data_IF_903258695289
#
_entry.id   IF_903258695289
#
_cell.length_a   1.000
_cell.length_b   1.000
_cell.length_c   1.000
_cell.angle_alpha   90.00
_cell.angle_beta   90.00
_cell.angle_gamma   90.00
#
_symmetry.space_group_name_H-M   'P 1'
#
loop_
_entity.id
_entity.type
_entity.pdbx_description
1 polymer ?
#
# COMPACT_ATOMS: atom_id res chain seq x y z
N UNK A 1 -7.56 -6.85 23.83
CA UNK A 1 -7.17 -5.99 23.65
C UNK A 1 -6.15 -5.97 22.78
N UNK A 2 -6.03 -4.93 21.71
CA UNK A 2 -5.11 -5.33 20.44
C UNK A 2 -3.95 -4.50 20.08
N UNK A 3 -3.22 -4.32 20.19
CA UNK A 3 -1.61 -2.78 20.14
C UNK A 3 -0.69 -4.05 19.43
N UNK A 4 0.19 -2.39 18.75
CA UNK A 4 1.25 -2.91 18.02
C UNK A 4 3.06 -3.13 18.62
N UNK A 5 3.24 -4.34 18.15
CA UNK A 5 4.28 -4.91 19.22
C UNK A 5 5.70 -4.02 18.82
N UNK A 6 5.61 -3.27 17.84
CA UNK A 6 6.90 -2.38 17.47
C UNK A 6 6.64 -0.99 18.26
N UNK A 7 5.06 -0.72 18.83
CA UNK A 7 4.87 0.26 19.91
C UNK A 7 5.19 0.56 20.96
N UNK A 8 4.72 -1.28 21.47
CA UNK A 8 5.19 -1.86 22.58
C UNK A 8 6.63 -1.55 22.90
N UNK A 9 7.45 -2.11 21.98
CA UNK A 9 9.49 -2.33 22.07
C UNK A 9 9.90 -0.87 21.91
N UNK A 10 9.22 0.14 21.40
CA UNK A 10 9.41 1.47 21.68
C UNK A 10 9.51 1.94 23.38
N UNK A 11 8.75 1.62 24.36
CA UNK A 11 9.43 1.24 25.64
C UNK A 11 9.94 0.68 26.39
N UNK A 12 10.14 -0.99 26.14
CA UNK A 12 10.71 -2.16 26.23
C UNK A 12 11.09 -2.98 25.04
N UNK A 13 12.29 -3.17 24.90
CA UNK A 13 12.91 -4.26 23.40
C UNK A 13 13.12 -5.02 24.12
N UNK A 14 13.12 -6.21 24.66
CA UNK A 14 13.74 -7.47 24.87
C UNK A 14 14.56 -7.93 23.53
N UNK A 15 15.36 -8.92 23.94
CA UNK A 15 16.39 -9.23 22.74
C UNK A 15 15.24 -10.56 22.52
N UNK A 16 14.24 -10.51 22.52
CA UNK A 16 13.41 -12.04 22.29
C UNK A 16 13.13 -11.54 20.62
N UNK A 17 12.02 -12.87 20.01
CA UNK A 17 11.19 -12.51 18.85
C UNK A 17 9.84 -12.56 19.58
N UNK A 18 8.90 -12.39 18.58
CA UNK A 18 7.61 -12.01 18.67
C UNK A 18 6.90 -13.07 19.52
N UNK A 19 7.63 -14.70 19.28
CA UNK A 19 6.28 -15.83 19.86
C UNK A 19 6.79 -15.75 21.14
N UNK A 20 8.11 -15.39 21.19
CA UNK A 20 8.55 -15.79 22.99
C UNK A 20 8.24 -14.68 23.51
N UNK A 21 7.82 -13.60 22.96
CA UNK A 21 6.94 -11.96 23.69
C UNK A 21 5.77 -12.72 24.05
N UNK A 22 4.87 -13.00 23.02
CA UNK A 22 3.67 -13.01 23.13
C UNK A 22 3.74 -14.57 24.20
N UNK A 23 4.50 -15.36 24.30
CA UNK A 23 4.54 -16.37 25.15
C UNK A 23 4.86 -16.05 26.90
N UNK A 24 5.62 -14.95 27.06
CA UNK A 24 6.06 -14.52 28.28
C UNK A 24 4.72 -13.97 28.67
N UNK A 25 4.21 -13.25 27.81
CA UNK A 25 2.95 -11.80 28.28
C UNK A 25 1.83 -13.12 28.52
N UNK A 26 1.79 -14.12 28.03
CA UNK A 26 0.83 -15.32 28.53
C UNK A 26 1.46 -15.69 29.91
N UNK A 27 2.31 -16.10 29.88
CA UNK A 27 2.49 -16.77 30.89
C UNK A 27 3.11 -15.40 32.71
N UNK A 28 2.81 -14.71 32.27
CA UNK A 28 2.83 -13.27 33.27
C UNK A 28 1.20 -12.88 34.09
N UNK A 29 0.03 -14.05 33.07
CA UNK A 29 -0.62 -13.81 33.14
C UNK A 29 -2.12 -12.93 32.37
N UNK A 30 -1.43 -12.22 31.38
CA UNK A 30 -2.00 -11.40 30.46
C UNK A 30 -2.18 -12.24 28.90
N UNK A 31 -3.35 -13.20 28.92
CA UNK A 31 -3.43 -14.48 27.54
C UNK A 31 -3.53 -13.05 26.41
N UNK A 32 -2.63 -14.00 25.67
CA UNK A 32 -2.24 -13.34 23.91
C UNK A 32 -3.35 -14.53 23.14
N UNK A 33 -4.74 -14.36 22.86
CA UNK A 33 -5.21 -14.31 21.95
C UNK A 33 -5.08 -14.88 20.03
N UNK A 34 -3.93 -14.19 19.94
CA UNK A 34 -3.47 -14.05 18.39
C UNK A 34 -1.96 -13.56 18.24
N UNK A 35 -1.45 -13.07 17.14
CA UNK A 35 -0.78 -12.72 16.83
C UNK A 35 -0.52 -12.64 15.16
N UNK A 36 -1.02 -11.18 14.58
CA UNK A 36 -1.22 -11.01 13.17
C UNK A 36 -0.22 -10.12 12.93
N UNK A 37 -0.02 -10.24 11.44
CA UNK A 37 0.72 -9.09 10.69
C UNK A 37 -0.15 -7.87 10.60
N UNK A 38 0.73 -6.68 10.62
CA UNK A 38 -0.34 -5.72 10.42
C UNK A 38 -0.70 -5.60 8.89
N UNK A 39 0.01 -6.31 7.73
CA UNK A 39 -0.47 -6.71 6.12
C UNK A 39 -0.31 -7.71 5.82
N UNK A 40 -0.95 -7.71 5.06
CA UNK A 40 -0.21 -8.84 3.87
C UNK A 40 1.40 -8.69 3.13
N UNK A 41 1.17 -9.86 2.41
CA UNK A 41 2.94 -9.78 1.67
C UNK A 41 2.53 -9.19 0.39
N UNK A 42 3.45 -8.31 -0.02
CA UNK A 42 3.19 -7.79 -1.19
C UNK A 42 4.74 -7.48 -1.31
N UNK A 43 5.11 -7.21 -2.55
CA UNK A 43 6.38 -6.20 -2.93
C UNK A 43 6.38 -4.82 -4.16
N UNK A 44 7.12 -4.01 -4.67
CA UNK A 44 7.04 -3.16 -6.12
C UNK A 44 6.15 -1.84 -5.19
N UNK A 45 5.83 -1.65 -3.87
CA UNK A 45 4.84 -0.70 -3.74
C UNK A 45 5.94 0.43 -3.26
N UNK A 46 5.44 1.69 -3.73
CA UNK A 46 6.19 3.05 -3.31
C UNK A 46 5.66 4.15 -2.88
N UNK A 47 6.13 5.22 -2.24
CA UNK A 47 5.15 6.67 -2.28
C UNK A 47 5.11 7.08 -3.25
N UNK A 48 4.22 7.62 -4.02
CA UNK A 48 4.54 8.61 -4.94
C UNK A 48 3.45 9.95 -4.95
N UNK A 49 3.60 10.66 -5.83
CA UNK A 49 3.19 12.01 -5.88
C UNK A 49 1.89 11.96 -7.17
N UNK A 50 1.02 12.48 -7.30
CA UNK A 50 0.03 12.85 -8.20
C UNK A 50 0.42 14.22 -8.40
N UNK A 51 1.04 14.48 -9.69
CA UNK A 51 1.65 15.98 -9.98
C UNK A 51 0.47 16.35 -11.18
N UNK A 52 -0.21 15.65 -11.92
CA UNK A 52 -1.45 15.72 -12.47
C UNK A 52 -2.66 14.98 -12.62
N UNK A 53 -3.85 15.70 -12.26
CA UNK A 53 -4.91 14.91 -12.42
C UNK A 53 -5.99 15.34 -13.47
N UNK A 54 -6.24 14.69 -14.73
CA UNK A 54 -7.24 14.72 -15.30
C UNK A 54 -8.27 14.15 -15.82
N UNK A 55 -9.66 14.66 -15.90
CA UNK A 55 -10.87 13.30 -16.19
C UNK A 55 -10.15 12.45 -17.71
N UNK A 56 -11.09 12.05 -17.75
CA UNK A 56 -10.35 10.78 -18.00
C UNK A 56 -11.54 10.84 -19.86
N UNK A 57 -10.98 11.00 -20.65
CA UNK A 57 -11.94 11.60 -21.95
C UNK A 57 -12.76 10.89 -22.62
N UNK A 58 -12.49 9.31 -22.31
CA UNK A 58 -13.54 7.96 -22.74
C UNK A 58 -14.64 7.68 -21.20
N UNK A 59 -14.11 8.12 -20.28
CA UNK A 59 -15.13 7.81 -18.78
C UNK A 59 -15.25 8.64 -17.78
N UNK A 60 -16.53 8.98 -17.50
CA UNK A 60 -16.59 9.84 -16.61
C UNK A 60 -16.50 9.65 -14.93
N UNK A 61 -16.34 8.34 -14.62
CA UNK A 61 -15.50 7.18 -13.25
C UNK A 61 -13.87 7.59 -13.44
N UNK A 62 -13.45 7.57 -14.30
CA UNK A 62 -12.05 7.46 -13.85
C UNK A 62 -11.02 8.77 -14.32
N UNK A 63 -10.01 8.64 -13.77
CA UNK A 63 -8.81 9.86 -14.17
C UNK A 63 -7.78 10.09 -15.09
N UNK A 64 -7.16 9.95 -15.44
CA UNK A 64 -5.83 9.89 -15.85
C UNK A 64 -4.76 10.66 -15.25
N UNK A 65 -3.34 10.48 -14.47
CA UNK A 65 -3.03 11.02 -13.66
C UNK A 65 -1.53 10.62 -14.14
N UNK A 66 -0.89 11.74 -13.70
CA UNK A 66 0.71 11.25 -13.78
C UNK A 66 1.29 11.73 -11.99
N UNK A 67 1.76 10.77 -11.82
CA UNK A 67 2.24 10.14 -10.90
C UNK A 67 4.28 10.15 -10.95
N UNK A 68 4.49 10.96 -10.12
CA UNK A 68 6.25 11.15 -9.96
C UNK A 68 6.86 9.94 -8.28
N UNK A 69 6.92 9.03 -8.88
CA UNK A 69 7.65 7.80 -8.08
C UNK A 69 8.98 7.68 -7.69
N UNK A 70 9.57 9.22 -7.86
CA UNK A 70 11.11 9.44 -7.91
C UNK A 70 12.18 8.57 -8.95
N UNK A 71 11.44 8.26 -9.91
CA UNK A 71 12.39 7.73 -11.48
C UNK A 71 12.56 8.54 -12.21
N UNK A 72 13.06 8.40 -13.14
CA UNK A 72 13.54 9.21 -14.28
C UNK A 72 12.37 10.08 -15.11
N UNK A 73 11.31 9.53 -14.66
CA UNK A 73 10.00 9.67 -15.65
C UNK A 73 8.79 9.50 -15.10
N UNK A 74 7.56 10.60 -14.90
CA UNK A 74 6.40 10.37 -14.46
C UNK A 74 5.72 8.96 -15.36
N UNK A 75 4.71 8.57 -14.27
CA UNK A 75 4.07 7.48 -14.98
C UNK A 75 3.10 7.94 -15.15
N UNK A 76 2.21 7.11 -16.28
CA UNK A 76 0.81 7.72 -16.76
C UNK A 76 0.14 6.41 -15.88
N UNK A 77 -1.00 6.69 -14.86
CA UNK A 77 -1.84 5.75 -14.03
C UNK A 77 -3.41 5.96 -14.37
N UNK A 78 -4.16 5.33 -14.82
CA UNK A 78 -5.31 5.69 -14.39
C UNK A 78 -5.96 5.15 -13.32
N UNK A 79 -6.80 6.25 -12.58
CA UNK A 79 -7.49 5.76 -11.29
C UNK A 79 -9.04 6.02 -11.30
N UNK A 80 -9.55 5.17 -10.80
CA UNK A 80 -10.79 5.25 -10.66
C UNK A 80 -11.46 5.98 -9.29
N UNK A 81 -10.40 6.40 -8.32
CA UNK A 81 -10.78 6.64 -6.43
C UNK A 81 -11.03 7.97 -6.94
N UNK A 82 -12.26 8.47 -6.14
CA UNK A 82 -12.92 9.91 -6.28
C UNK A 82 -12.54 10.62 -5.51
N UNK A 83 -11.11 10.92 -4.75
CA UNK A 83 -10.53 11.62 -3.78
C UNK A 83 -8.97 11.78 -4.35
N UNK A 84 -8.70 11.36 -5.80
CA UNK A 84 -7.91 11.47 -6.30
C UNK A 84 -8.06 13.02 -7.29
N UNK A 85 -6.22 13.76 -6.89
CA UNK A 85 -6.49 14.88 -7.03
C UNK A 85 -4.52 15.17 -7.55
N UNK A 86 -4.64 16.15 -7.38
CA UNK A 86 -3.35 16.78 -7.91
C UNK A 86 -3.05 17.06 -6.51
N UNK A 87 -1.12 16.61 -5.91
CA UNK A 87 -0.48 17.13 -5.09
C UNK A 87 -0.42 15.79 -3.51
N UNK A 88 -1.55 14.70 -4.28
CA UNK A 88 -2.00 13.70 -3.49
C UNK A 88 -0.84 13.39 -3.12
N UNK A 89 -0.25 12.68 -2.35
CA UNK A 89 0.58 11.46 -2.06
C UNK A 89 0.41 10.13 -2.01
N UNK A 90 0.11 9.03 -2.62
CA UNK A 90 -0.24 7.81 -2.48
C UNK A 90 0.78 6.70 -2.48
N UNK A 91 0.02 5.16 -2.10
CA UNK A 91 0.67 4.02 -2.72
C UNK A 91 0.73 3.99 -3.79
N UNK A 92 1.93 3.66 -4.71
CA UNK A 92 1.95 3.60 -6.11
C UNK A 92 2.46 2.03 -6.31
N UNK A 93 1.58 0.97 -6.51
CA UNK A 93 2.41 0.12 -7.10
C UNK A 93 2.66 -0.14 -8.39
N UNK A 94 3.83 -0.54 -8.90
CA UNK A 94 4.40 0.38 -9.82
C UNK A 94 4.74 -1.37 -11.04
N UNK A 95 4.46 -1.42 -12.28
CA UNK A 95 4.85 -2.65 -13.02
C UNK A 95 5.72 -3.61 -12.18
N UNK A 96 4.96 -4.90 -12.32
CA UNK A 96 5.72 -5.80 -11.55
C UNK A 96 5.77 -6.15 -10.25
N UNK A 97 4.92 -5.21 -9.39
CA UNK A 97 4.64 -5.20 -8.39
C UNK A 97 3.51 -6.56 -7.90
N UNK A 98 3.65 -7.10 -6.65
CA UNK A 98 2.83 -8.02 -6.50
C UNK A 98 2.21 -8.00 -5.34
N UNK A 99 0.94 -7.69 -5.40
CA UNK A 99 -0.21 -7.49 -3.75
C UNK A 99 -0.40 -8.55 -3.50
N UNK A 100 -1.02 -8.59 -2.26
CA UNK A 100 -1.43 -9.68 -1.42
C UNK A 100 -2.78 -10.29 -2.47
N UNK A 101 -2.23 -12.10 -2.65
CA UNK A 101 -3.40 -12.40 -3.20
C UNK A 101 -2.96 -12.74 -4.47
N UNK A 102 -1.35 -12.60 -4.63
CA UNK A 102 -0.73 -12.97 -6.15
C UNK A 102 -1.00 -12.25 -7.02
N UNK A 103 -1.80 -10.95 -6.66
CA UNK A 103 -1.77 -9.96 -7.68
C UNK A 103 -0.74 -8.77 -8.52
N UNK A 104 -0.65 -9.40 -10.01
CA UNK A 104 0.48 -9.16 -10.34
C UNK A 104 0.23 -7.82 -11.31
N UNK A 105 0.85 -6.24 -11.43
CA UNK A 105 0.31 -5.46 -11.44
C UNK A 105 1.04 -5.56 -13.05
N UNK A 106 0.49 -5.54 -14.27
CA UNK A 106 0.77 -4.94 -15.73
C UNK A 106 0.61 -4.10 -16.23
N UNK A 107 1.15 -3.82 -17.12
CA UNK A 107 0.76 -2.24 -18.04
C UNK A 107 0.24 -2.60 -18.82
N UNK A 108 -1.10 -1.70 -18.60
CA UNK A 108 -2.42 -1.82 -19.37
C UNK A 108 -2.98 -0.58 -20.19
N UNK A 109 -4.16 -0.53 -21.09
CA UNK A 109 -4.58 0.52 -21.74
C UNK A 109 -5.80 0.64 -21.14
N UNK A 110 -6.20 1.38 -20.48
CA UNK A 110 -7.85 1.48 -19.79
C UNK A 110 -8.34 2.56 -20.79
N UNK A 111 -9.41 1.79 -21.89
CA UNK A 111 -9.93 3.20 -22.50
C UNK A 111 -9.40 3.56 -23.77
N UNK A 112 -8.37 3.59 -23.78
CA UNK A 112 -7.68 4.07 -25.02
C UNK A 112 -6.41 4.57 -24.22
N UNK A 113 -5.77 5.12 -22.89
CA UNK A 113 -5.32 5.93 -22.11
C UNK A 113 -4.14 4.48 -21.95
N UNK A 114 -2.69 4.87 -21.57
CA UNK A 114 -2.14 3.76 -21.03
C UNK A 114 -2.09 4.52 -19.23
N UNK A 115 -2.05 3.16 -18.92
CA UNK A 115 -1.44 2.80 -17.17
C UNK A 115 -0.48 1.49 -17.00
N UNK A 116 0.47 2.89 -16.65
CA UNK A 116 1.89 2.11 -15.83
C UNK A 116 1.79 1.52 -14.31
N UNK A 117 0.71 1.27 -13.78
CA UNK A 117 0.44 1.22 -12.11
C UNK A 117 -0.48 1.09 -11.98
N UNK A 118 -0.90 1.02 -10.47
CA UNK A 118 -2.12 1.28 -9.96
C UNK A 118 -1.51 2.12 -8.53
N UNK A 119 -2.78 2.98 -8.19
CA UNK A 119 -3.12 3.65 -6.96
C UNK A 119 -3.47 2.62 -6.43
N UNK A 120 -2.81 2.49 -4.77
CA UNK A 120 -3.66 1.89 -4.09
C UNK A 120 -4.33 2.27 -3.07
N UNK A 121 -5.12 1.64 -2.55
CA UNK A 121 -6.22 1.61 -1.98
C UNK A 121 -5.40 1.01 -0.24
N UNK A 122 -6.69 1.16 1.02
CA UNK A 122 -5.73 0.68 2.07
C UNK A 122 -5.99 -1.47 2.04
N UNK A 123 -7.38 -1.35 1.73
CA UNK A 123 -7.72 -2.83 1.06
C UNK A 123 -6.93 -3.75 -0.06
N UNK A 124 -6.06 -2.98 -0.47
CA UNK A 124 -5.43 -3.53 -1.40
C UNK A 124 -3.87 -3.86 -1.07
N UNK A 125 -3.48 -3.72 0.34
CA UNK A 125 -2.39 -3.79 1.11
C UNK A 125 -2.36 -4.71 2.18
#
# INVERSE_FOLDING_TARGET
MKFSELWLREWVNPAIDSDALANQITMAGLEVDGVEPVAGSFHGVVVGEVVECAQHPNADKLRVTKVNVGGDRLLDIVCGAPNCRQGLRVAVATIGAVLPGDFKIKAAKLRGEPSEGMLCSFSEL
#
